data_IF_361852738751
#
_entry.id   IF_361852738751
#
_cell.length_a   1.000
_cell.length_b   1.000
_cell.length_c   1.000
_cell.angle_alpha   90.00
_cell.angle_beta   90.00
_cell.angle_gamma   90.00
#
_symmetry.space_group_name_H-M   'P 1'
#
loop_
_entity.id
_entity.type
_entity.pdbx_description
1 polymer ?
#
# COMPACT_ATOMS: atom_id res chain seq x y z
N UNK A 1 3.20 2.04 12.49
CA UNK A 1 3.42 3.05 11.62
C UNK A 1 3.07 2.87 10.03
N UNK A 2 2.12 3.86 9.78
CA UNK A 2 1.88 3.41 8.20
C UNK A 2 1.24 5.21 7.74
N UNK A 3 1.23 5.11 6.68
CA UNK A 3 0.55 6.44 5.69
C UNK A 3 -0.41 6.10 5.07
N UNK A 4 -1.40 7.20 4.66
CA UNK A 4 -2.47 6.43 3.42
C UNK A 4 -1.97 6.97 2.66
N UNK A 5 -1.14 8.03 1.92
CA UNK A 5 -0.54 7.77 0.46
C UNK A 5 0.92 8.69 0.85
N UNK A 6 1.32 8.98 -0.42
CA UNK A 6 2.51 9.49 -0.44
C UNK A 6 2.10 11.56 -0.43
N UNK A 7 3.61 12.39 0.10
CA UNK A 7 2.94 13.11 -0.17
C UNK A 7 4.46 14.11 -0.18
N UNK A 8 4.45 14.85 -1.58
CA UNK A 8 5.78 15.55 -1.75
C UNK A 8 5.19 16.93 -1.86
N UNK A 9 5.71 18.14 -1.32
CA UNK A 9 5.41 19.43 -0.59
C UNK A 9 5.37 20.40 -2.26
N UNK A 10 5.02 21.32 -2.82
CA UNK A 10 5.49 22.18 -3.69
C UNK A 10 5.85 22.86 -2.84
N UNK A 11 7.64 23.97 -3.65
CA UNK A 11 7.87 24.98 -2.70
C UNK A 11 7.30 26.09 -3.21
N UNK A 12 6.15 26.42 -4.22
CA UNK A 12 5.88 27.50 -4.50
C UNK A 12 4.19 28.15 -3.71
N UNK A 13 3.42 27.07 -3.34
CA UNK A 13 2.32 26.91 -2.28
C UNK A 13 2.23 25.95 -1.59
N UNK A 14 1.10 25.87 -1.02
CA UNK A 14 0.33 24.87 -0.02
C UNK A 14 -0.59 23.93 -1.12
N UNK A 15 0.09 23.16 -1.52
CA UNK A 15 -0.27 21.93 -2.09
C UNK A 15 0.75 20.75 -2.68
N UNK A 16 0.27 19.41 -3.28
CA UNK A 16 1.17 18.14 -3.43
C UNK A 16 1.78 18.59 -4.64
N UNK A 17 2.67 17.95 -4.80
CA UNK A 17 3.79 18.24 -6.22
C UNK A 17 3.49 17.38 -7.16
N UNK A 18 3.71 17.18 -8.70
CA UNK A 18 3.13 16.31 -10.05
C UNK A 18 3.80 15.05 -9.46
N UNK A 19 3.27 13.73 -9.10
CA UNK A 19 4.46 12.25 -9.03
C UNK A 19 3.48 12.28 -7.80
N UNK A 20 3.24 13.19 -6.61
CA UNK A 20 2.87 12.52 -5.34
C UNK A 20 1.45 12.33 -5.08
N UNK A 21 0.66 12.39 -4.38
CA UNK A 21 -0.48 12.14 -3.91
C UNK A 21 -1.93 12.33 -5.02
N UNK A 22 -2.68 11.07 -5.44
CA UNK A 22 -3.44 11.19 -6.57
C UNK A 22 -2.83 10.42 -7.83
N UNK A 23 -1.07 10.00 -7.79
CA UNK A 23 -0.34 9.53 -8.56
C UNK A 23 -0.13 7.91 -8.48
N UNK A 24 0.12 7.08 -9.57
CA UNK A 24 0.83 5.99 -9.36
C UNK A 24 2.66 5.74 -8.94
N UNK A 25 2.34 6.86 -9.31
CA UNK A 25 4.44 6.84 -8.99
C UNK A 25 4.70 6.64 -7.64
N UNK A 26 6.24 6.32 -7.21
CA UNK A 26 6.30 6.22 -6.08
C UNK A 26 6.08 7.35 -5.35
N UNK A 27 6.05 8.74 -5.20
CA UNK A 27 6.09 9.64 -4.43
C UNK A 27 4.26 9.51 -3.88
N UNK A 28 3.66 8.77 -4.36
CA UNK A 28 2.09 8.73 -4.35
C UNK A 28 1.98 7.96 -3.99
N UNK A 29 2.49 6.52 -4.05
CA UNK A 29 2.28 5.18 -3.52
C UNK A 29 3.33 4.36 -2.36
N UNK A 30 4.55 4.55 -2.66
CA UNK A 30 5.53 4.11 -1.81
C UNK A 30 5.71 4.92 -0.31
N UNK A 31 4.30 4.32 0.56
CA UNK A 31 4.44 4.69 2.11
C UNK A 31 5.75 4.30 2.92
N UNK A 32 6.27 4.84 4.34
CA UNK A 32 7.05 4.16 5.09
C UNK A 32 6.07 3.36 6.15
N UNK A 33 6.43 1.67 6.36
CA UNK A 33 5.58 1.36 7.04
C UNK A 33 6.90 0.81 8.17
N UNK A 34 6.53 0.83 9.32
CA UNK A 34 7.05 0.38 11.02
C UNK A 34 6.43 -0.15 11.68
N UNK A 35 7.04 -1.81 11.86
CA UNK A 35 6.49 -2.33 13.24
C UNK A 35 6.96 -2.19 14.52
N UNK A 36 6.25 -2.16 15.50
CA UNK A 36 7.45 -2.06 16.49
C UNK A 36 6.33 -2.52 17.40
N UNK A 37 7.08 -3.70 17.87
CA UNK A 37 6.35 -4.42 19.15
C UNK A 37 7.37 -4.99 20.23
N UNK A 38 8.17 -4.29 21.19
CA UNK A 38 8.96 -4.58 22.09
C UNK A 38 8.69 -6.01 23.07
N UNK A 39 7.54 -6.59 23.20
CA UNK A 39 7.56 -7.47 24.20
C UNK A 39 6.60 -8.89 22.30
N UNK A 40 6.94 -8.37 21.60
CA UNK A 40 5.71 -9.12 20.62
C UNK A 40 7.03 -10.32 19.95
N UNK A 41 8.69 -10.38 20.37
CA UNK A 41 9.46 -10.89 19.83
C UNK A 41 9.80 -10.25 18.36
N UNK A 42 9.81 -8.75 18.01
CA UNK A 42 10.38 -7.98 17.20
C UNK A 42 12.06 -7.43 17.74
N UNK A 43 12.69 -8.07 16.32
CA UNK A 43 13.83 -7.72 16.85
C UNK A 43 14.54 -6.62 15.86
N UNK A 44 14.90 -5.13 15.74
CA UNK A 44 15.31 -4.40 15.20
C UNK A 44 15.76 -4.67 13.82
N UNK A 45 15.28 -4.08 12.23
CA UNK A 45 15.34 -5.04 10.87
C UNK A 45 15.17 -3.82 9.87
N UNK A 46 15.65 -3.57 9.33
CA UNK A 46 15.43 -3.39 7.92
C UNK A 46 14.95 -3.87 6.80
N UNK A 47 14.31 -3.98 6.27
CA UNK A 47 14.02 -4.78 5.21
C UNK A 47 13.30 -4.37 3.83
N UNK A 48 13.64 -5.29 2.38
CA UNK A 48 13.86 -4.40 1.97
C UNK A 48 12.67 -5.38 0.70
N UNK A 49 12.05 -6.48 1.28
CA UNK A 49 11.13 -7.03 0.56
C UNK A 49 9.53 -6.13 0.71
N UNK A 50 9.10 -6.17 -0.25
CA UNK A 50 7.58 -5.15 -0.88
C UNK A 50 6.18 -5.71 -0.07
N UNK A 51 6.13 -4.75 0.90
CA UNK A 51 4.87 -5.30 1.41
C UNK A 51 3.67 -4.01 0.85
N UNK A 52 2.42 -4.27 1.73
CA UNK A 52 1.62 -2.94 1.24
C UNK A 52 0.70 -3.10 2.48
N UNK A 53 -0.14 -1.99 2.91
CA UNK A 53 -0.65 -1.53 3.76
C UNK A 53 -2.19 -2.69 4.02
N UNK A 54 -2.32 -3.18 3.22
CA UNK A 54 -3.32 -4.43 2.92
C UNK A 54 -2.71 -5.27 4.03
N UNK A 55 -1.44 -5.78 3.85
CA UNK A 55 -0.84 -6.66 4.74
C UNK A 55 -1.49 -6.29 6.02
N UNK A 56 -1.29 -5.33 6.65
CA UNK A 56 -1.23 -4.81 8.02
C UNK A 56 -2.50 -5.60 8.80
N UNK A 57 -3.55 -5.79 8.32
CA UNK A 57 -5.44 -6.15 9.05
C UNK A 57 -4.91 -7.37 9.70
N UNK A 58 -4.23 -8.66 7.98
CA UNK A 58 -3.98 -9.88 8.63
C UNK A 58 -3.03 -9.98 9.79
N UNK A 59 -2.06 -9.05 9.93
CA UNK A 59 -0.92 -9.06 10.83
C UNK A 59 -1.57 -8.86 12.22
N UNK A 60 -1.91 -7.94 12.13
CA UNK A 60 -2.83 -7.08 13.56
C UNK A 60 -3.69 -8.36 13.98
N UNK A 61 -4.38 -9.13 13.19
CA UNK A 61 -5.54 -10.27 14.08
C UNK A 61 -4.60 -11.10 14.00
N UNK A 62 -3.10 -11.65 13.69
CA UNK A 62 -2.60 -12.69 13.36
C UNK A 62 -1.91 -12.10 15.32
N UNK A 63 -1.25 -11.02 15.26
CA UNK A 63 -0.85 -10.87 16.78
C UNK A 63 -1.47 -10.67 17.77
N UNK A 64 -3.08 -10.53 17.99
CA UNK A 64 -3.88 -10.37 18.58
C UNK A 64 -4.23 -11.95 19.07
N UNK A 65 -4.20 -12.86 18.47
CA UNK A 65 -4.90 -14.14 18.67
C UNK A 65 -6.02 -14.42 17.75
N UNK A 66 -6.61 -13.48 17.14
CA UNK A 66 -7.92 -13.39 16.61
C UNK A 66 -8.32 -14.57 15.32
N UNK A 67 -9.03 -14.51 14.54
CA UNK A 67 -9.05 -15.61 13.65
C UNK A 67 -9.08 -14.27 12.55
N UNK A 68 -8.14 -14.74 11.60
CA UNK A 68 -7.98 -14.83 10.33
C UNK A 68 -9.34 -15.10 9.24
N UNK A 69 -10.56 -14.47 8.61
CA UNK A 69 -11.35 -14.40 7.77
C UNK A 69 -10.90 -15.58 6.62
N UNK A 70 -11.02 -16.57 6.24
CA UNK A 70 -11.07 -16.23 4.45
C UNK A 70 -11.14 -15.41 3.34
N UNK A 71 -10.08 -15.64 2.54
CA UNK A 71 -9.96 -14.45 1.74
C UNK A 71 -9.78 -13.44 1.99
N UNK A 72 -9.01 -12.57 2.97
CA UNK A 72 -8.90 -11.45 3.80
C UNK A 72 -7.53 -11.32 2.66
N UNK A 73 -7.97 -10.36 2.26
CA UNK A 73 -6.50 -9.26 1.38
C UNK A 73 -5.29 -9.18 2.42
N UNK A 74 -4.49 -9.45 1.42
CA UNK A 74 -2.90 -9.52 1.83
C UNK A 74 -2.67 -10.45 2.51
N UNK A 75 -1.34 -10.48 3.34
CA UNK A 75 -0.52 -11.38 4.06
C UNK A 75 0.01 -10.53 5.34
N UNK A 76 -0.50 -12.18 6.04
CA UNK A 76 0.15 -12.16 8.07
C UNK A 76 1.33 -12.15 7.93
N UNK A 77 2.17 -11.28 7.86
CA UNK A 77 3.57 -10.72 8.50
C UNK A 77 4.05 -11.27 9.42
N UNK A 78 3.54 -11.63 10.80
CA UNK A 78 4.02 -11.72 11.61
C UNK A 78 5.01 -12.47 12.12
N UNK A 79 4.98 -13.61 12.04
CA UNK A 79 5.84 -14.65 11.87
C UNK A 79 7.14 -14.90 11.20
N UNK A 80 7.35 -13.78 9.83
CA UNK A 80 7.90 -13.42 8.95
C UNK A 80 8.65 -12.21 9.72
N UNK A 81 8.34 -11.13 10.02
CA UNK A 81 8.83 -10.24 10.85
C UNK A 81 9.56 -10.79 12.45
N UNK A 82 8.89 -11.54 13.26
CA UNK A 82 9.38 -12.41 14.44
C UNK A 82 11.24 -13.18 14.30
N UNK A 83 10.72 -14.37 13.41
CA UNK A 83 11.78 -15.33 12.71
C UNK A 83 12.85 -14.32 11.61
N UNK A 84 12.51 -13.50 11.10
CA UNK A 84 13.28 -12.40 10.44
C UNK A 84 13.67 -13.62 9.36
N UNK A 85 12.62 -14.26 8.62
CA UNK A 85 12.74 -15.19 7.40
C UNK A 85 12.02 -14.58 6.29
N UNK A 86 12.68 -14.37 4.85
CA UNK A 86 12.01 -13.93 3.93
C UNK A 86 10.74 -13.89 3.32
N UNK A 87 9.90 -12.06 3.21
CA UNK A 87 8.73 -12.18 2.67
C UNK A 87 8.56 -12.50 1.20
N UNK A 88 7.67 -13.36 0.99
CA UNK A 88 7.94 -13.90 -0.55
C UNK A 88 6.53 -13.70 -1.20
N UNK A 89 6.51 -12.77 -2.50
CA UNK A 89 5.36 -12.89 -2.80
C UNK A 89 5.68 -12.30 -4.55
N UNK A 90 4.72 -12.72 -5.60
CA UNK A 90 4.91 -12.77 -7.11
C UNK A 90 4.60 -11.24 -7.39
N UNK A 91 3.70 -10.54 -6.37
CA UNK A 91 4.08 -9.10 -6.51
C UNK A 91 2.54 -8.23 -5.40
N UNK A 92 2.75 -6.61 -5.88
CA UNK A 92 1.68 -6.08 -5.27
C UNK A 92 0.94 -5.55 -6.38
N UNK A 93 0.05 -4.89 -6.35
CA UNK A 93 -1.47 -4.32 -7.38
C UNK A 93 -1.68 -3.19 -6.03
N UNK A 94 -2.12 -1.71 -7.23
CA UNK A 94 -3.13 -1.24 -6.69
C UNK A 94 -3.45 -0.37 -7.99
N UNK A 95 -4.94 0.49 -7.54
CA UNK A 95 -5.70 1.01 -8.50
C UNK A 95 -5.53 2.84 -8.01
N UNK A 96 -5.53 3.76 -8.90
CA UNK A 96 -6.11 5.36 -8.29
C UNK A 96 -6.79 5.61 -8.91
N UNK A 97 -8.20 6.40 -8.43
CA UNK A 97 -9.33 6.41 -9.08
C UNK A 97 -9.15 8.29 -8.79
N UNK A 98 -10.17 9.12 -9.43
CA UNK A 98 -10.10 10.30 -9.49
C UNK A 98 -10.38 10.80 -8.02
N UNK A 99 -10.38 11.87 -7.09
CA UNK A 99 -10.68 12.15 -6.06
C UNK A 99 -12.16 12.23 -5.72
N UNK A 100 -12.91 12.52 -6.31
CA UNK A 100 -14.64 12.28 -6.57
C UNK A 100 -14.93 11.15 -7.16
N UNK A 101 -15.89 10.06 -6.48
CA UNK A 101 -16.77 9.41 -6.85
C UNK A 101 -17.65 9.80 -8.39
N UNK A 102 -17.26 9.64 -9.71
CA UNK A 102 -18.20 9.95 -10.39
C UNK A 102 -19.41 9.03 -10.25
N UNK A 103 -19.63 7.80 -9.65
CA UNK A 103 -20.85 6.87 -10.03
C UNK A 103 -20.47 5.80 -8.52
N UNK A 104 -21.55 6.40 -7.85
CA UNK A 104 -21.38 4.96 -6.60
C UNK A 104 -21.81 3.42 -6.77
N UNK A 105 -22.42 2.89 -7.86
CA UNK A 105 -22.86 2.11 -8.42
C UNK A 105 -21.95 1.30 -9.06
N UNK A 106 -20.88 2.13 -10.36
CA UNK A 106 -19.90 2.40 -11.07
C UNK A 106 -18.25 2.43 -10.83
N UNK A 107 -17.84 2.10 -9.68
CA UNK A 107 -16.82 2.78 -9.32
C UNK A 107 -15.55 3.14 -10.18
N UNK A 108 -15.56 2.26 -11.37
CA UNK A 108 -15.05 2.15 -12.46
C UNK A 108 -14.47 3.48 -12.97
N UNK A 109 -15.88 3.95 -12.61
CA UNK A 109 -16.21 5.17 -13.73
C UNK A 109 -15.06 6.68 -13.70
N UNK A 110 -14.66 6.09 -12.54
CA UNK A 110 -13.32 7.43 -12.08
C UNK A 110 -11.97 6.41 -11.85
N UNK A 111 -12.22 5.49 -12.40
CA UNK A 111 -10.57 4.46 -12.65
C UNK A 111 -9.14 5.74 -13.35
N UNK A 112 -8.37 5.53 -12.39
CA UNK A 112 -7.27 6.69 -13.47
C UNK A 112 -6.31 5.34 -13.45
N UNK A 113 -6.07 4.77 -12.77
CA UNK A 113 -4.99 4.50 -12.86
C UNK A 113 -5.08 2.96 -12.19
N UNK A 114 -3.91 1.46 -12.91
CA UNK A 114 -3.89 0.37 -12.40
C UNK A 114 -2.17 -0.20 -12.11
N UNK A 115 -1.86 -0.46 -11.35
CA UNK A 115 -0.28 -1.06 -11.36
C UNK A 115 0.27 -2.11 -10.72
N UNK A 116 1.19 -2.36 -10.83
CA UNK A 116 1.59 -3.85 -10.56
C UNK A 116 3.31 -3.41 -10.17
N UNK A 117 3.74 -4.14 -9.50
CA UNK A 117 5.19 -4.11 -8.79
C UNK A 117 5.06 -5.31 -9.07
N UNK A 118 6.34 -6.20 -9.53
CA UNK A 118 7.13 -7.43 -9.86
C UNK A 118 8.63 -7.40 -9.75
N UNK A 119 9.16 -7.83 -8.52
CA UNK A 119 10.59 -7.86 -8.57
C UNK A 119 11.28 -6.14 -8.95
N UNK A 120 11.97 -5.75 -9.40
CA UNK A 120 12.40 -4.35 -10.01
C UNK A 120 11.76 -3.91 -11.20
N UNK A 121 10.38 -4.45 -11.38
CA UNK A 121 9.92 -4.13 -12.38
C UNK A 121 8.47 -3.55 -12.11
N UNK A 122 7.73 -2.20 -12.67
CA UNK A 122 6.16 -1.33 -12.13
C UNK A 122 5.34 -1.73 -13.49
N UNK A 123 4.61 -2.23 -13.76
CA UNK A 123 3.97 -2.16 -14.92
C UNK A 123 2.82 -0.98 -14.44
N UNK A 124 3.15 -0.18 -15.17
CA UNK A 124 1.49 1.21 -14.85
C UNK A 124 0.60 1.19 -16.09
N UNK A 125 -1.08 1.03 -15.85
CA UNK A 125 -1.91 1.16 -17.24
C UNK A 125 -2.42 2.38 -16.29
N UNK A 126 -2.67 3.31 -17.30
CA UNK A 126 -4.03 4.52 -17.74
C UNK A 126 -4.95 4.23 -18.23
N UNK A 127 -6.10 5.16 -17.53
CA UNK A 127 -7.47 4.90 -18.01
C UNK A 127 -7.71 6.41 -18.09
N UNK A 128 -9.01 6.41 -18.68
CA UNK A 128 -10.07 7.58 -19.01
C UNK A 128 -10.77 7.92 -17.77
N UNK A 129 -10.95 7.49 -16.80
CA UNK A 129 -11.52 7.96 -15.70
C UNK A 129 -12.23 9.11 -15.36
N UNK A 130 -13.21 9.62 -15.01
CA UNK A 130 -13.49 10.62 -15.01
C UNK A 130 -13.13 11.85 -13.91
N UNK A 131 -12.87 13.13 -13.96
CA UNK A 131 -12.19 13.89 -13.16
C UNK A 131 -13.11 15.00 -13.41
N UNK A 132 -13.85 14.76 -12.23
CA UNK A 132 -14.69 16.20 -11.85
C UNK A 132 -14.33 17.07 -10.83
#
# INVERSE_FOLDING_TARGET
YVTDNGWINRTDRTAYAPRSKQSPYEGGVRTPIMFSWPKGGLKPSKRSEVISSVDLFPTVLAAAGARIPDNTPGMNLLESLQRKTAITRTGIFGEGFAHDIADIKKPEASLLYRWRIEGKWKLLLTYDGEVN
#
